data_IF_259678383211
#
_entry.id   IF_259678383211
#
_cell.length_a   1.000
_cell.length_b   1.000
_cell.length_c   1.000
_cell.angle_alpha   90.00
_cell.angle_beta   90.00
_cell.angle_gamma   90.00
#
_symmetry.space_group_name_H-M   'P 1'
#
loop_
_entity.id
_entity.type
_entity.pdbx_description
1 polymer ?
#
# COMPACT_ATOMS: atom_id res chain seq x y z
N UNK A 1 5.35 12.47 -12.63
CA UNK A 1 4.44 12.05 -13.98
C UNK A 1 3.01 12.66 -13.84
N UNK A 2 3.07 13.26 -15.01
CA UNK A 2 2.02 13.92 -15.75
C UNK A 2 1.60 13.69 -17.05
N UNK A 3 0.26 13.98 -17.36
CA UNK A 3 -0.52 13.72 -19.00
C UNK A 3 0.25 15.02 -19.42
N UNK A 4 0.41 16.45 -18.83
CA UNK A 4 0.81 17.84 -19.64
C UNK A 4 2.56 17.31 -19.28
N UNK A 5 2.93 18.65 -20.10
CA UNK A 5 4.58 18.44 -19.92
C UNK A 5 4.82 19.24 -18.71
N UNK A 6 5.71 19.01 -17.43
CA UNK A 6 5.91 19.26 -16.48
C UNK A 6 7.81 20.06 -16.37
N UNK A 7 7.51 21.43 -16.56
CA UNK A 7 9.04 22.25 -16.48
C UNK A 7 9.79 21.35 -15.59
N UNK A 8 11.10 21.94 -15.77
CA UNK A 8 12.32 21.13 -15.09
C UNK A 8 12.63 22.16 -13.87
N UNK A 9 12.57 21.40 -12.98
CA UNK A 9 12.40 21.74 -11.56
C UNK A 9 14.65 21.35 -11.00
N UNK A 10 15.17 22.73 -11.77
CA UNK A 10 16.39 22.93 -11.69
C UNK A 10 16.82 23.04 -9.83
N UNK A 11 16.43 22.22 -8.78
CA UNK A 11 16.68 21.92 -7.83
C UNK A 11 18.39 21.15 -7.67
N UNK A 12 19.43 22.01 -7.33
CA UNK A 12 21.05 21.37 -7.59
C UNK A 12 21.10 20.04 -6.38
N UNK A 13 20.21 19.95 -4.78
CA UNK A 13 20.65 19.05 -4.15
C UNK A 13 19.56 18.42 -3.96
N UNK A 14 18.59 18.10 -4.79
CA UNK A 14 17.26 17.17 -5.16
C UNK A 14 17.29 16.39 -6.48
N UNK A 15 17.78 15.11 -6.97
CA UNK A 15 17.37 14.88 -8.47
C UNK A 15 16.02 14.84 -8.58
N UNK A 16 15.59 15.06 -9.33
CA UNK A 16 14.04 14.97 -10.15
C UNK A 16 14.15 14.78 -11.34
N UNK A 17 13.28 13.63 -11.74
CA UNK A 17 13.00 12.68 -13.04
C UNK A 17 11.57 13.28 -12.92
N UNK A 18 10.87 13.68 -14.28
CA UNK A 18 9.70 14.30 -14.76
C UNK A 18 9.19 13.08 -15.98
N UNK A 19 8.54 12.27 -15.79
CA UNK A 19 7.85 11.57 -17.12
C UNK A 19 6.40 12.46 -17.45
N UNK A 20 6.52 12.09 -19.22
CA UNK A 20 5.25 12.67 -19.32
C UNK A 20 4.44 11.66 -20.00
N UNK A 21 3.10 11.35 -19.59
CA UNK A 21 2.47 9.91 -19.85
C UNK A 21 1.08 9.99 -18.94
N UNK A 22 0.23 9.29 -19.23
CA UNK A 22 -1.35 8.62 -18.91
C UNK A 22 -0.76 7.25 -18.11
N UNK A 23 -1.27 7.55 -16.69
CA UNK A 23 -0.95 6.52 -15.80
C UNK A 23 -1.98 4.82 -16.10
N UNK A 24 -2.80 5.44 -16.98
CA UNK A 24 -3.85 4.45 -17.73
C UNK A 24 -3.16 3.68 -18.53
N UNK A 25 -1.93 4.23 -19.31
CA UNK A 25 -1.25 3.34 -20.56
C UNK A 25 0.10 2.37 -19.51
N UNK A 26 -0.24 1.13 -19.91
CA UNK A 26 0.92 0.31 -19.59
C UNK A 26 2.48 0.40 -19.93
N UNK A 27 2.51 1.70 -20.96
CA UNK A 27 3.95 2.47 -21.37
C UNK A 27 3.93 3.15 -20.11
N UNK A 28 3.47 3.92 -19.70
CA UNK A 28 3.41 5.03 -18.79
C UNK A 28 4.26 4.25 -17.52
N UNK A 29 3.33 3.60 -17.06
CA UNK A 29 3.61 2.54 -15.63
C UNK A 29 4.81 1.66 -15.86
N UNK A 30 5.57 0.91 -16.77
CA UNK A 30 6.44 0.61 -17.41
C UNK A 30 8.12 1.81 -16.98
N UNK A 31 7.83 2.64 -18.06
CA UNK A 31 8.47 3.85 -18.04
C UNK A 31 8.74 4.65 -16.62
N UNK A 32 7.82 4.36 -15.50
CA UNK A 32 8.15 4.81 -13.80
C UNK A 32 8.56 3.57 -13.67
N UNK A 33 8.76 2.53 -13.29
CA UNK A 33 9.03 1.23 -13.14
C UNK A 33 10.04 1.25 -13.28
N UNK A 34 10.87 1.75 -14.48
CA UNK A 34 11.98 1.54 -14.75
C UNK A 34 12.82 2.48 -13.92
N UNK A 35 12.40 4.09 -14.37
CA UNK A 35 12.79 4.84 -13.62
C UNK A 35 13.18 4.69 -12.00
N UNK A 36 12.10 4.21 -11.41
CA UNK A 36 12.45 4.52 -9.90
C UNK A 36 13.09 3.15 -9.53
N UNK A 37 12.33 1.97 -9.99
CA UNK A 37 13.06 0.85 -9.23
C UNK A 37 11.74 0.41 -8.07
N UNK A 38 12.48 0.59 -6.55
CA UNK A 38 11.53 0.72 -5.72
C UNK A 38 11.16 1.92 -4.93
N UNK A 39 10.05 2.56 -4.17
CA UNK A 39 9.73 3.65 -3.62
C UNK A 39 9.34 3.44 -2.21
N UNK A 40 9.33 4.35 -1.26
CA UNK A 40 9.35 4.51 -0.37
C UNK A 40 8.46 4.92 0.35
N UNK A 41 7.85 6.08 -0.81
CA UNK A 41 6.42 6.92 -1.09
C UNK A 41 6.47 6.90 -2.00
N UNK A 42 4.79 6.28 -2.41
CA UNK A 42 3.65 7.20 -3.92
C UNK A 42 2.88 8.34 -3.49
N UNK A 43 2.80 9.02 -3.84
CA UNK A 43 2.10 10.35 -3.88
C UNK A 43 1.07 10.81 -4.92
N UNK A 44 0.11 10.30 -5.14
CA UNK A 44 -1.03 10.46 -6.22
C UNK A 44 -1.55 12.02 -6.09
N UNK A 45 -1.90 12.49 -6.57
CA UNK A 45 -2.76 13.88 -6.59
C UNK A 45 -3.38 14.13 -7.83
N UNK A 46 -3.20 13.18 -8.89
CA UNK A 46 -4.87 13.15 -9.88
C UNK A 46 -6.18 13.78 -9.65
N UNK A 47 -6.70 14.59 -10.47
CA UNK A 47 -7.93 14.60 -10.54
C UNK A 47 -8.84 14.33 -12.05
N UNK A 48 -10.07 14.31 -12.02
CA UNK A 48 -10.82 14.34 -12.95
C UNK A 48 -10.96 15.37 -13.50
N UNK A 49 -11.23 15.40 -15.03
CA UNK A 49 -11.54 16.88 -15.42
C UNK A 49 -13.44 17.28 -14.81
N UNK A 50 -13.42 18.17 -14.01
CA UNK A 50 -14.78 18.14 -13.49
C UNK A 50 -16.20 18.67 -14.27
N UNK A 51 -17.25 17.24 -14.25
CA UNK A 51 -17.86 17.80 -15.53
C UNK A 51 -19.16 18.80 -14.92
N UNK A 52 -19.04 18.92 -13.01
CA UNK A 52 -20.08 19.59 -12.13
C UNK A 52 -21.25 18.39 -11.90
N UNK A 53 -21.33 17.31 -12.60
CA UNK A 53 -21.79 15.88 -12.59
C UNK A 53 -20.96 14.91 -10.63
N UNK A 54 -21.85 15.13 -9.52
CA UNK A 54 -21.49 14.44 -8.74
C UNK A 54 -20.71 13.08 -8.96
N UNK A 55 -22.01 12.28 -8.86
CA UNK A 55 -21.23 10.79 -9.12
C UNK A 55 -20.50 10.39 -10.45
N UNK A 56 -20.37 10.92 -11.38
CA UNK A 56 -19.60 11.03 -13.04
C UNK A 56 -18.18 11.18 -11.89
N UNK A 57 -18.03 12.38 -11.52
CA UNK A 57 -16.55 12.90 -11.35
C UNK A 57 -16.06 12.34 -10.14
N UNK A 58 -17.60 11.54 -9.14
CA UNK A 58 -16.58 10.56 -8.09
C UNK A 58 -15.77 9.12 -8.90
N UNK A 59 -17.11 8.85 -9.49
CA UNK A 59 -16.40 7.83 -10.11
C UNK A 59 -14.96 7.82 -11.06
N UNK A 60 -14.71 8.28 -11.20
CA UNK A 60 -13.58 8.80 -12.11
C UNK A 60 -12.63 8.98 -11.12
N UNK A 61 -12.98 10.01 -10.57
CA UNK A 61 -11.88 10.26 -9.31
C UNK A 61 -11.55 8.72 -8.55
N UNK A 62 -12.39 7.88 -8.19
CA UNK A 62 -11.76 6.30 -7.44
C UNK A 62 -11.21 5.47 -8.68
N UNK A 63 -11.75 5.68 -10.18
CA UNK A 63 -10.85 4.88 -11.37
C UNK A 63 -9.59 5.47 -11.15
N UNK A 64 -9.05 6.60 -11.04
CA UNK A 64 -7.53 7.39 -10.99
C UNK A 64 -7.20 6.90 -9.95
N UNK A 65 -7.30 6.98 -8.71
CA UNK A 65 -7.15 6.56 -7.53
C UNK A 65 -7.18 4.87 -7.36
N UNK A 66 -7.21 4.28 -7.64
CA UNK A 66 -7.28 2.71 -8.44
C UNK A 66 -6.14 2.17 -8.98
N UNK A 67 -5.49 3.31 -10.09
CA UNK A 67 -4.50 3.29 -11.24
C UNK A 67 -3.23 3.73 -9.73
N UNK A 68 -3.54 4.74 -9.15
CA UNK A 68 -2.53 4.91 -8.11
C UNK A 68 -2.09 3.81 -7.44
N UNK A 69 -2.92 3.61 -6.68
CA UNK A 69 -2.82 2.13 -5.96
C UNK A 69 -2.14 0.85 -6.49
N UNK A 70 -2.93 0.46 -7.87
CA UNK A 70 -2.20 -0.47 -8.42
C UNK A 70 -0.29 0.08 -8.54
N UNK A 71 0.11 1.17 -9.13
CA UNK A 71 1.38 1.55 -9.45
C UNK A 71 1.96 1.36 -7.74
N UNK A 72 0.95 1.67 -7.12
CA UNK A 72 1.92 1.81 -5.63
C UNK A 72 2.48 0.03 -4.92
N UNK A 73 1.33 -0.81 -5.46
CA UNK A 73 1.47 -1.77 -5.42
C UNK A 73 3.21 -2.75 -5.81
N UNK A 74 2.83 -2.16 -7.08
CA UNK A 74 4.33 -2.29 -7.66
C UNK A 74 5.73 -2.24 -7.70
N UNK A 75 5.65 -0.84 -7.18
CA UNK A 75 6.84 0.10 -6.82
C UNK A 75 7.33 0.06 -4.89
N UNK A 76 6.27 0.21 -4.08
CA UNK A 76 6.25 0.03 -2.59
C UNK A 76 7.37 -1.32 -1.95
N UNK A 77 8.21 -1.04 -1.33
CA UNK A 77 8.92 -1.94 -0.64
C UNK A 77 7.93 -2.29 0.57
N UNK A 78 8.48 -3.50 1.11
CA UNK A 78 7.96 -3.49 2.59
C UNK A 78 8.21 -2.26 3.74
N UNK A 79 7.02 -1.87 4.15
CA UNK A 79 6.75 -0.50 4.87
C UNK A 79 6.59 0.78 4.56
N UNK A 80 6.74 0.58 2.71
CA UNK A 80 6.70 1.84 2.29
C UNK A 80 4.93 2.52 2.13
N UNK A 81 4.65 3.71 1.75
CA UNK A 81 3.53 4.40 2.05
C UNK A 81 3.07 5.16 0.92
N UNK A 82 1.74 5.22 0.62
CA UNK A 82 0.56 5.35 -0.20
C UNK A 82 -0.61 6.47 0.30
N UNK A 83 -0.44 7.68 -0.32
CA UNK A 83 -1.29 9.16 -0.35
C UNK A 83 -1.70 9.29 -1.89
N UNK A 84 -2.90 9.20 -1.57
CA UNK A 84 -4.11 9.26 -3.11
C UNK A 84 -4.85 9.81 -2.65
N UNK A 85 -5.34 11.09 -3.64
CA UNK A 85 -6.64 11.99 -3.53
C UNK A 85 -7.73 10.94 -4.00
N UNK A 86 -9.12 11.15 -3.21
CA UNK A 86 -9.95 10.94 -4.48
C UNK A 86 -11.17 11.94 -3.28
N UNK A 87 -12.16 11.94 -4.56
CA UNK A 87 -13.78 12.76 -4.45
C UNK A 87 -14.71 12.25 -3.22
N UNK A 88 -14.76 12.35 -2.21
CA UNK A 88 -15.87 11.73 -1.26
C UNK A 88 -17.23 11.10 -2.08
N UNK A 89 -17.54 9.77 -1.73
CA UNK A 89 -18.51 9.31 -2.42
C UNK A 89 -18.42 8.04 -1.68
N UNK A 90 -20.17 7.13 -2.88
CA UNK A 90 -20.81 6.07 -2.27
C UNK A 90 -19.79 4.74 -2.40
N UNK A 91 -18.15 5.01 -3.74
CA UNK A 91 -17.51 3.90 -4.01
C UNK A 91 -15.88 3.95 -3.16
N UNK A 92 -16.34 4.76 -2.04
CA UNK A 92 -14.67 5.38 -1.25
C UNK A 92 -14.69 3.99 -0.46
N UNK A 93 -15.59 3.40 0.37
CA UNK A 93 -15.36 2.60 1.30
C UNK A 93 -14.71 1.07 0.91
N UNK A 94 -15.03 0.66 -0.19
CA UNK A 94 -14.57 -0.44 -1.10
C UNK A 94 -13.15 0.47 -1.66
N UNK A 95 -13.00 1.37 -2.19
CA UNK A 95 -11.27 1.64 -2.32
C UNK A 95 -10.64 1.28 -0.86
N UNK A 96 -11.20 2.13 0.17
CA UNK A 96 -10.36 2.10 1.54
C UNK A 96 -10.30 0.49 1.98
N UNK A 97 -11.10 -0.34 1.77
CA UNK A 97 -11.35 -1.60 2.33
C UNK A 97 -10.04 -2.32 1.24
N UNK A 98 -9.81 -2.20 0.35
CA UNK A 98 -8.70 -2.63 -0.70
C UNK A 98 -7.32 -2.31 -0.41
N UNK A 99 -7.27 -0.84 0.03
CA UNK A 99 -6.03 -0.46 0.05
C UNK A 99 -5.70 -0.81 2.22
N UNK A 100 -6.82 -1.31 2.96
CA UNK A 100 -6.09 -1.84 4.17
C UNK A 100 -5.88 -2.93 3.72
N UNK A 101 -6.33 -4.20 3.15
CA UNK A 101 -5.78 -5.33 2.49
C UNK A 101 -4.36 -5.62 2.50
N UNK A 102 -3.50 -4.27 2.10
CA UNK A 102 -2.15 -3.93 1.75
C UNK A 102 -1.23 -3.37 2.48
N UNK A 103 -1.81 -2.60 3.37
CA UNK A 103 -1.62 -1.72 4.32
C UNK A 103 -1.83 -2.16 6.11
N UNK A 104 -1.05 -1.58 6.36
CA UNK A 104 -1.13 -2.00 8.37
C UNK A 104 -2.08 -0.59 9.12
N UNK A 105 -2.09 0.51 8.25
CA UNK A 105 -2.89 1.88 8.61
C UNK A 105 -3.45 2.24 7.49
N UNK A 106 -4.28 2.62 7.47
CA UNK A 106 -5.43 3.32 6.83
C UNK A 106 -6.10 4.75 7.15
N UNK A 107 -5.93 5.82 6.86
CA UNK A 107 -6.99 6.92 7.31
C UNK A 107 -7.44 8.25 6.64
N UNK A 108 -8.71 8.96 6.23
CA UNK A 108 -8.85 9.51 5.49
C UNK A 108 -8.47 11.04 6.00
N UNK A 109 -7.94 12.01 5.64
CA UNK A 109 -7.41 12.90 5.77
C UNK A 109 -7.86 14.47 4.65
N UNK A 110 -8.65 15.03 5.09
CA UNK A 110 -9.52 16.22 4.81
C UNK A 110 -8.40 17.72 5.29
N UNK A 111 -7.30 17.96 4.10
CA UNK A 111 -6.72 19.31 4.39
C UNK A 111 -6.84 20.41 4.76
N UNK A 112 -7.08 21.02 6.09
CA UNK A 112 -7.53 22.39 6.30
C UNK A 112 -7.75 23.24 5.33
N UNK A 113 -6.70 23.27 4.64
CA UNK A 113 -7.06 24.36 3.44
C UNK A 113 -7.94 23.79 2.40
N UNK A 114 -9.02 22.76 2.30
CA UNK A 114 -9.96 22.32 1.83
C UNK A 114 -10.78 23.38 1.70
N UNK A 115 -11.41 23.89 0.55
CA UNK A 115 -12.85 24.69 0.81
C UNK A 115 -14.22 23.47 1.33
N UNK A 116 -14.76 24.27 1.94
CA UNK A 116 -15.45 23.65 3.11
C UNK A 116 -16.69 23.13 2.65
N UNK A 117 -16.63 22.94 0.95
CA UNK A 117 -17.75 22.47 -0.29
C UNK A 117 -17.28 21.73 -1.07
N UNK A 118 -15.66 22.05 -0.76
CA UNK A 118 -14.79 20.37 -1.16
C UNK A 118 -15.29 18.75 -1.03
N UNK A 119 -14.94 17.73 -1.83
CA UNK A 119 -15.44 16.83 -1.71
C UNK A 119 -13.89 16.08 -1.85
N UNK A 120 -13.25 16.72 -1.86
CA UNK A 120 -11.63 16.01 -1.96
C UNK A 120 -11.28 15.48 -0.68
N UNK A 121 -10.93 14.50 -0.74
CA UNK A 121 -10.20 13.74 0.31
C UNK A 121 -9.10 13.22 0.34
N UNK A 122 -8.06 12.84 1.13
CA UNK A 122 -6.79 12.15 0.59
C UNK A 122 -6.62 10.63 1.47
N UNK A 123 -6.67 9.39 1.28
CA UNK A 123 -6.51 8.37 1.91
C UNK A 123 -4.83 8.62 2.06
N UNK A 124 -4.86 7.80 3.49
CA UNK A 124 -3.39 8.10 3.60
C UNK A 124 -3.08 6.72 3.86
N UNK A 125 -2.28 5.52 3.53
CA UNK A 125 -2.15 4.82 3.75
C UNK A 125 -0.67 3.99 4.16
N UNK A 126 -0.10 3.83 5.43
CA UNK A 126 0.92 3.96 5.70
C UNK A 126 1.40 1.93 6.17
N UNK A 127 2.66 1.73 6.54
CA UNK A 127 3.61 0.25 5.94
C UNK A 127 2.77 -0.71 5.42
N UNK A 128 3.40 -0.66 3.78
CA UNK A 128 2.98 -2.17 3.19
C UNK A 128 3.22 -3.02 3.48
N UNK A 129 2.29 -3.89 3.27
CA UNK A 129 2.59 -5.57 3.84
C UNK A 129 3.20 -6.19 3.03
N UNK A 130 3.98 -6.51 2.48
CA UNK A 130 4.44 -7.78 1.72
C UNK A 130 4.62 -8.54 1.85
N UNK A 131 4.22 -9.12 2.67
CA UNK A 131 4.24 -10.74 4.03
C UNK A 131 3.30 -12.15 3.19
N UNK A 132 3.79 -13.04 2.73
CA UNK A 132 3.21 -13.90 2.03
C UNK A 132 2.02 -14.29 2.89
N UNK A 133 1.19 -14.06 3.85
CA UNK A 133 0.66 -14.31 4.90
C UNK A 133 -0.42 -13.28 5.11
N UNK A 134 -1.70 -13.77 5.71
CA UNK A 134 -2.43 -12.29 6.02
C UNK A 134 -3.08 -12.96 7.67
N UNK A 135 -3.56 -11.97 8.28
CA UNK A 135 -4.15 -12.50 9.88
C UNK A 135 -5.31 -13.09 9.61
N UNK A 136 -5.61 -14.37 10.17
CA UNK A 136 -6.70 -15.39 10.14
C UNK A 136 -5.67 -16.36 9.33
N UNK A 137 -4.60 -16.21 8.62
CA UNK A 137 -4.71 -17.68 7.89
C UNK A 137 -4.14 -18.93 8.60
N UNK A 138 -4.84 -19.92 8.44
CA UNK A 138 -4.02 -21.44 9.21
C UNK A 138 -3.27 -21.68 8.12
N UNK A 139 -1.97 -22.04 8.62
CA UNK A 139 -0.93 -22.62 8.01
C UNK A 139 -0.27 -23.25 8.50
N UNK A 140 0.36 -24.41 8.04
CA UNK A 140 1.41 -25.18 8.55
C UNK A 140 2.73 -25.22 8.64
N UNK A 141 3.65 -24.48 9.27
CA UNK A 141 4.91 -24.54 9.66
C UNK A 141 5.99 -25.07 10.23
N UNK A 142 7.18 -24.86 9.75
CA UNK A 142 8.27 -25.31 10.67
C UNK A 142 8.84 -24.22 11.72
N UNK A 143 9.51 -25.05 12.75
CA UNK A 143 10.01 -23.76 13.38
C UNK A 143 11.44 -24.04 13.40
N UNK A 144 12.31 -23.22 12.61
CA UNK A 144 13.78 -23.59 12.65
C UNK A 144 14.95 -22.77 13.50
N UNK A 145 13.86 -22.29 14.41
CA UNK A 145 14.74 -21.55 15.69
C UNK A 145 13.68 -21.28 16.88
N UNK A 146 14.67 -20.49 18.13
CA UNK A 146 13.78 -20.19 19.00
C UNK A 146 14.36 -18.67 19.44
N UNK A 147 13.34 -17.90 19.95
CA UNK A 147 13.87 -16.11 19.87
C UNK A 147 14.07 -16.26 21.11
N UNK A 148 14.69 -14.80 21.35
CA UNK A 148 15.21 -14.92 23.20
C UNK A 148 14.07 -14.59 24.26
N UNK A 149 13.07 -14.21 23.62
CA UNK A 149 11.89 -14.45 24.30
C UNK A 149 11.22 -15.69 24.60
N UNK A 150 11.97 -16.83 24.11
CA UNK A 150 11.27 -18.33 24.12
C UNK A 150 9.93 -18.44 23.31
N UNK A 151 9.73 -17.55 22.17
CA UNK A 151 8.95 -17.66 20.79
C UNK A 151 9.52 -18.82 19.99
N UNK A 152 8.86 -19.60 19.31
CA UNK A 152 9.60 -20.56 17.65
C UNK A 152 9.16 -19.51 17.10
N UNK A 153 10.00 -19.79 16.12
CA UNK A 153 10.81 -18.81 14.80
C UNK A 153 10.45 -20.04 13.03
N UNK A 154 9.39 -19.05 12.52
CA UNK A 154 8.94 -19.93 11.19
C UNK A 154 9.75 -18.86 10.34
N UNK A 155 9.95 -19.63 9.15
CA UNK A 155 10.41 -18.51 7.80
C UNK A 155 9.33 -18.73 6.63
N UNK A 156 9.01 -18.40 6.42
CA UNK A 156 7.97 -18.12 4.82
C UNK A 156 8.13 -17.44 4.01
N UNK A 157 9.23 -18.09 2.91
CA UNK A 157 9.37 -16.73 1.89
C UNK A 157 10.47 -16.03 2.38
N UNK A 158 10.94 -15.86 3.35
CA UNK A 158 11.59 -14.92 4.02
C UNK A 158 11.50 -14.20 4.89
N UNK A 159 10.05 -14.15 5.19
CA UNK A 159 9.24 -13.48 6.15
C UNK A 159 9.44 -14.37 7.56
N UNK A 160 9.44 -13.74 8.51
CA UNK A 160 9.77 -13.66 9.92
C UNK A 160 8.14 -13.85 10.87
N UNK A 161 7.96 -15.16 10.80
CA UNK A 161 6.95 -15.59 11.85
C UNK A 161 7.03 -15.87 13.08
N UNK A 162 6.62 -15.50 14.23
CA UNK A 162 7.29 -15.82 15.49
C UNK A 162 5.65 -16.44 16.18
N UNK A 163 5.89 -17.81 16.71
CA UNK A 163 4.53 -18.43 17.09
C UNK A 163 5.07 -18.87 18.57
N UNK A 164 4.04 -18.35 19.73
CA UNK A 164 3.89 -18.77 21.18
C UNK A 164 3.99 -20.47 20.93
N UNK A 165 4.73 -20.26 22.00
CA UNK A 165 5.13 -21.98 22.89
C UNK A 165 5.26 -22.74 22.16
N UNK A 166 6.06 -23.10 21.13
CA UNK A 166 6.95 -24.15 19.94
C UNK A 166 8.13 -23.92 20.51
N UNK A 167 8.48 -25.11 20.42
CA UNK A 167 10.17 -25.10 20.21
C UNK A 167 10.63 -25.60 18.71
N UNK A 168 11.97 -24.83 18.67
CA UNK A 168 12.80 -25.53 17.49
C UNK A 168 12.94 -27.03 16.75
N UNK A 169 12.53 -27.39 15.38
CA UNK A 169 12.46 -28.97 15.77
C UNK A 169 10.79 -29.46 15.52
N UNK A 170 9.80 -28.79 15.61
CA UNK A 170 8.36 -28.88 15.64
C UNK A 170 8.02 -28.50 13.88
N UNK A 171 7.09 -29.35 14.01
CA UNK A 171 6.27 -28.77 12.54
C UNK A 171 4.58 -28.52 13.20
N UNK A 172 3.82 -27.25 13.09
CA UNK A 172 2.67 -27.11 13.99
C UNK A 172 2.38 -26.10 12.69
N UNK A 173 0.47 -26.50 12.94
CA UNK A 173 -0.29 -25.64 12.37
C UNK A 173 -0.66 -24.63 13.13
N UNK A 174 -0.47 -23.33 12.50
CA UNK A 174 -0.94 -22.43 13.21
C UNK A 174 -1.78 -21.07 12.55
N UNK A 175 -2.63 -20.85 13.57
CA UNK A 175 -3.46 -19.47 12.96
C UNK A 175 -2.37 -17.57 13.06
N UNK A 176 -2.52 -17.06 11.95
CA UNK A 176 -1.58 -15.87 12.02
C UNK A 176 -2.74 -15.12 12.94
N UNK A 177 -1.84 -14.17 14.05
CA UNK A 177 -2.78 -13.38 14.28
C UNK A 177 -2.59 -11.56 14.20
N UNK A 178 -1.32 -11.26 13.99
CA UNK A 178 -0.94 -10.23 13.35
C UNK A 178 0.33 -10.45 12.60
N UNK A 179 0.12 -9.01 10.88
CA UNK A 179 1.49 -9.13 10.38
C UNK A 179 1.56 -7.63 10.03
N UNK A 180 2.71 -7.74 10.57
CA UNK A 180 3.93 -6.50 10.09
C UNK A 180 4.53 -6.45 9.00
N UNK A 181 5.24 -5.62 8.28
CA UNK A 181 5.94 -4.86 7.32
C UNK A 181 6.95 -6.33 7.02
N UNK A 182 7.53 -6.46 8.42
CA UNK A 182 9.19 -7.45 8.26
C UNK A 182 8.74 -9.03 8.60
N UNK A 183 7.53 -9.03 9.38
CA UNK A 183 7.26 -10.63 10.58
C UNK A 183 5.61 -10.59 10.50
N UNK A 184 5.25 -11.03 11.75
CA UNK A 184 4.05 -11.47 12.05
C UNK A 184 4.22 -12.39 13.46
N UNK A 185 2.81 -12.78 13.98
CA UNK A 185 2.76 -13.36 15.20
C UNK A 185 1.87 -14.39 14.82
N UNK A 186 2.02 -15.61 15.43
CA UNK A 186 1.10 -16.67 15.30
C UNK A 186 0.61 -17.37 16.31
N UNK A 187 -0.27 -18.26 17.18
CA UNK A 187 -0.36 -18.82 17.66
C UNK A 187 -0.53 -20.35 17.09
N UNK A 188 -0.24 -21.84 17.84
CA UNK A 188 -0.81 -22.96 17.49
C UNK A 188 -2.12 -22.76 17.46
N UNK A 189 -2.38 -23.81 16.25
CA UNK A 189 -3.86 -24.47 16.48
C UNK A 189 -4.12 -25.64 16.83
N UNK A 190 -5.25 -26.78 17.54
CA UNK A 190 -4.59 -28.42 17.05
C UNK A 190 -5.33 -28.66 16.47
#
# INVERSE_FOLDING_TARGET
VDRQRIDSLDDPDVPVETIRGDITEESTVEAITDAVGEANLVLSDMAPNVTGEYDLDHARSVHLARQAFEVALDLLGAGGDLVVKVFDGRDLDDLKSDIEGEFEYVREVRPDASRDSSSELYLVAKHRLTAPVREGDEIEVEIVDTGEEGDGIAKIEGFTLFVSGVEAGETVTVRVDDVKPQYGFAEPIE
#
